data_IF_007110201950
#
_entry.id   IF_007110201950
#
_cell.length_a   1.000
_cell.length_b   1.000
_cell.length_c   1.000
_cell.angle_alpha   90.00
_cell.angle_beta   90.00
_cell.angle_gamma   90.00
#
_symmetry.space_group_name_H-M   'P 1'
#
loop_
_entity.id
_entity.type
_entity.pdbx_description
1 polymer ?
#
# COMPACT_ATOMS: atom_id res chain seq x y z
N UNK A 1 -5.97 -15.61 -1.26
CA UNK A 1 -6.71 -14.79 -0.97
C UNK A 1 -6.25 -13.09 -1.51
N UNK A 2 -7.31 -12.68 -2.28
CA UNK A 2 -7.10 -11.91 -3.23
C UNK A 2 -7.26 -10.44 -1.93
N UNK A 3 -5.81 -10.22 -1.70
CA UNK A 3 -5.71 -9.03 -1.05
C UNK A 3 -5.76 -8.10 -1.42
N UNK A 4 -6.57 -6.95 -1.07
CA UNK A 4 -6.88 -5.85 -1.74
C UNK A 4 -6.10 -4.72 -1.13
N UNK A 5 -4.54 -4.83 -2.24
CA UNK A 5 -3.24 -3.72 -1.19
C UNK A 5 -4.02 -2.93 -2.35
N UNK A 6 -3.41 -1.45 -1.30
CA UNK A 6 -4.05 -0.88 -1.77
C UNK A 6 -3.32 0.45 -2.56
N UNK A 7 -1.67 0.16 -2.51
CA UNK A 7 -0.65 1.13 -3.10
C UNK A 7 -0.36 0.11 -3.95
N UNK A 8 0.20 0.25 -5.54
CA UNK A 8 1.20 0.48 -6.14
C UNK A 8 2.48 1.89 -5.83
N UNK A 9 3.21 1.08 -5.00
CA UNK A 9 4.38 2.34 -4.50
C UNK A 9 5.31 2.14 -5.77
N UNK A 10 4.87 2.88 -6.95
CA UNK A 10 5.93 2.65 -8.12
C UNK A 10 5.92 1.48 -8.57
N UNK A 11 6.56 1.25 -9.51
CA UNK A 11 7.33 0.41 -10.49
C UNK A 11 8.30 -0.73 -10.05
N UNK A 12 8.43 -0.55 -8.61
CA UNK A 12 9.36 -1.19 -8.08
C UNK A 12 8.76 -2.27 -6.81
N UNK A 13 7.33 -2.33 -6.82
CA UNK A 13 6.67 -3.12 -5.94
C UNK A 13 6.42 -4.90 -6.77
N UNK A 14 7.45 -5.02 -7.36
CA UNK A 14 7.51 -6.21 -7.89
C UNK A 14 7.50 -7.30 -6.72
N UNK A 15 6.90 -8.57 -6.87
CA UNK A 15 6.68 -9.84 -5.84
C UNK A 15 7.92 -10.19 -5.73
N UNK A 16 8.85 -10.23 -4.49
CA UNK A 16 9.86 -11.40 -4.42
C UNK A 16 9.19 -12.85 -4.83
N UNK A 17 10.34 -13.74 -4.85
CA UNK A 17 10.42 -15.08 -4.34
C UNK A 17 10.13 -15.50 -2.96
N UNK A 18 8.93 -16.13 -2.91
CA UNK A 18 9.13 -16.83 -1.49
C UNK A 18 9.77 -17.54 -1.12
N UNK A 19 10.34 -17.98 0.52
CA UNK A 19 10.96 -19.34 0.69
C UNK A 19 10.39 -20.35 -0.20
N UNK A 20 11.09 -21.11 -0.41
CA UNK A 20 11.02 -22.70 -0.92
C UNK A 20 10.34 -22.23 -2.83
N UNK A 21 9.83 -21.36 -3.44
CA UNK A 21 9.60 -21.16 -4.61
C UNK A 21 11.21 -20.82 -5.64
N UNK A 22 10.68 -21.52 -6.86
CA UNK A 22 11.48 -21.08 -7.83
C UNK A 22 11.80 -20.20 -8.31
N UNK A 23 12.96 -19.78 -8.81
CA UNK A 23 13.70 -17.97 -9.17
C UNK A 23 12.44 -17.94 -10.44
N UNK A 24 12.32 -16.99 -10.35
CA UNK A 24 11.33 -16.27 -11.83
C UNK A 24 12.20 -15.09 -12.01
N UNK A 25 13.49 -14.92 -12.42
CA UNK A 25 14.21 -14.07 -13.51
C UNK A 25 12.97 -12.57 -13.72
N UNK A 26 13.28 -11.89 -14.28
CA UNK A 26 12.16 -10.99 -14.83
C UNK A 26 10.60 -10.44 -14.57
N UNK A 27 10.88 -11.62 -13.11
CA UNK A 27 9.23 -11.36 -12.69
C UNK A 27 9.34 -11.27 -11.37
N UNK A 28 9.91 -11.87 -10.84
CA UNK A 28 9.96 -12.09 -9.19
C UNK A 28 11.40 -11.43 -8.93
N UNK A 29 11.57 -10.81 -7.73
CA UNK A 29 12.98 -10.25 -6.78
C UNK A 29 13.08 -11.55 -6.34
N UNK A 30 14.90 -11.26 -6.12
CA UNK A 30 15.24 -12.26 -5.05
C UNK A 30 15.09 -11.30 -3.68
N UNK A 31 15.52 -12.02 -2.57
CA UNK A 31 15.40 -11.70 -1.59
C UNK A 31 15.98 -10.51 -0.55
N UNK A 32 17.45 -10.21 -1.33
CA UNK A 32 17.52 -9.14 -1.62
C UNK A 32 17.57 -8.39 -1.70
N UNK A 33 17.11 -7.91 -3.43
CA UNK A 33 16.59 -7.11 -4.38
C UNK A 33 15.36 -6.53 -3.66
N UNK A 34 14.35 -7.40 -2.84
CA UNK A 34 13.09 -6.69 -1.99
C UNK A 34 13.61 -6.84 -0.87
N UNK A 35 14.62 -6.61 0.18
CA UNK A 35 14.93 -5.84 1.36
C UNK A 35 15.39 -4.58 0.98
N UNK A 36 16.64 -4.45 -0.27
CA UNK A 36 16.92 -3.43 -0.67
C UNK A 36 15.70 -2.40 -1.73
N UNK A 37 14.75 -2.85 -2.60
CA UNK A 37 13.64 -2.26 -2.20
C UNK A 37 12.60 -1.66 -0.91
N UNK A 38 12.85 -2.14 -0.21
CA UNK A 38 12.19 -1.65 1.17
C UNK A 38 12.61 -0.62 1.63
N UNK A 39 14.35 -0.31 1.60
CA UNK A 39 15.07 0.67 2.25
C UNK A 39 14.72 1.88 1.23
N UNK A 40 14.76 1.47 -0.47
CA UNK A 40 14.50 2.24 -1.15
C UNK A 40 12.84 3.48 -0.49
N UNK A 41 12.11 2.36 -0.59
CA UNK A 41 11.03 3.00 -0.43
C UNK A 41 10.90 3.67 1.12
N UNK A 42 11.21 3.56 2.07
CA UNK A 42 11.37 4.18 3.29
C UNK A 42 12.44 5.55 2.48
N UNK A 43 13.05 5.63 1.87
CA UNK A 43 13.95 6.42 1.80
C UNK A 43 12.88 7.85 0.75
N UNK A 44 12.51 6.83 -0.40
CA UNK A 44 11.21 7.72 -1.13
C UNK A 44 10.59 8.51 -0.37
N UNK A 45 9.85 7.99 0.48
CA UNK A 45 9.07 8.56 1.65
C UNK A 45 9.53 9.59 2.85
N UNK A 46 10.44 9.76 2.63
CA UNK A 46 11.60 10.77 3.69
C UNK A 46 12.29 10.25 4.73
N UNK A 47 13.04 8.78 4.83
CA UNK A 47 13.89 8.58 5.97
C UNK A 47 15.46 9.13 5.35
N UNK A 48 15.95 9.35 6.14
CA UNK A 48 17.37 9.75 6.10
C UNK A 48 18.25 8.66 6.81
N UNK A 49 19.08 8.51 6.46
CA UNK A 49 20.15 7.22 6.33
C UNK A 49 21.87 8.26 6.89
N UNK A 50 22.43 7.47 7.88
CA UNK A 50 23.92 8.52 8.11
C UNK A 50 24.57 8.13 6.78
N UNK A 51 26.24 8.63 7.32
CA UNK A 51 26.60 9.16 6.17
C UNK A 51 27.30 7.78 5.42
N UNK A 52 27.64 6.92 6.69
CA UNK A 52 27.63 5.68 6.46
C UNK A 52 26.55 4.47 6.23
N UNK A 53 25.60 4.64 6.02
CA UNK A 53 24.67 3.80 5.52
C UNK A 53 24.35 4.24 4.12
N UNK A 54 24.42 5.31 4.23
CA UNK A 54 24.60 5.71 2.83
C UNK A 54 25.58 5.14 1.78
N UNK A 55 26.56 5.23 2.38
CA UNK A 55 27.78 4.53 1.63
C UNK A 55 27.70 3.01 1.74
N UNK A 56 26.77 2.56 2.47
CA UNK A 56 26.63 1.14 2.66
C UNK A 56 25.52 0.61 1.40
N UNK A 57 24.71 1.44 1.35
CA UNK A 57 23.60 1.63 0.51
C UNK A 57 23.84 1.44 -0.93
N UNK A 58 25.13 2.58 -1.19
CA UNK A 58 25.92 2.24 -2.84
C UNK A 58 26.17 1.13 -2.88
N UNK A 59 27.14 0.63 -1.84
CA UNK A 59 27.65 -1.01 -1.75
C UNK A 59 26.60 -1.72 -2.84
N UNK A 60 25.76 -1.92 -2.09
CA UNK A 60 25.41 -2.77 -2.67
C UNK A 60 23.77 -2.72 -3.60
N UNK A 61 23.79 -1.37 -4.02
CA UNK A 61 23.42 -0.98 -4.97
C UNK A 61 24.29 -1.41 -6.38
N UNK A 62 25.83 -1.03 -6.24
CA UNK A 62 25.92 -2.01 -7.33
C UNK A 62 26.71 -3.31 -7.62
N UNK A 63 26.33 -3.95 -6.32
CA UNK A 63 26.14 -5.37 -6.35
C UNK A 63 25.05 -6.14 -7.31
N UNK A 64 23.46 -5.08 -6.87
CA UNK A 64 22.25 -5.57 -6.55
C UNK A 64 21.45 -5.36 -8.12
N UNK A 65 22.52 -3.77 -8.64
CA UNK A 65 21.76 -3.42 -9.42
C UNK A 65 22.88 -2.59 -10.45
N UNK A 66 24.31 -3.62 -10.97
CA UNK A 66 24.76 -3.19 -11.42
C UNK A 66 24.77 -2.23 -12.60
N UNK A 67 24.37 -2.35 -13.33
CA UNK A 67 23.97 -1.84 -15.09
C UNK A 67 22.58 -2.03 -16.38
N UNK A 68 21.71 -2.53 -15.70
CA UNK A 68 20.55 -2.84 -16.29
C UNK A 68 19.01 -3.08 -15.25
N UNK A 69 18.75 -1.80 -15.64
CA UNK A 69 16.97 -1.17 -14.98
C UNK A 69 16.24 -2.59 -15.14
N UNK A 70 16.20 -3.10 -16.10
CA UNK A 70 15.16 -4.41 -16.29
C UNK A 70 14.69 -5.61 -16.16
N UNK A 71 15.80 -6.14 -15.49
CA UNK A 71 16.17 -7.52 -14.83
C UNK A 71 15.95 -7.15 -13.49
N UNK A 72 15.13 -8.07 -12.57
CA UNK A 72 15.07 -8.36 -11.26
C UNK A 72 15.10 -9.63 -11.19
N UNK A 73 15.48 -10.05 -9.92
CA UNK A 73 15.55 -11.57 -9.54
C UNK A 73 16.73 -12.55 -10.18
N UNK A 74 18.02 -11.72 -10.04
CA UNK A 74 19.05 -12.24 -10.28
C UNK A 74 20.03 -11.99 -9.54
N UNK A 75 20.28 -11.14 -8.96
CA UNK A 75 21.20 -10.64 -8.09
C UNK A 75 21.02 -10.65 -6.70
N UNK A 76 22.00 -11.48 -5.81
CA UNK A 76 21.87 -11.92 -4.73
C UNK A 76 23.63 -11.01 -4.04
N UNK A 77 23.62 -10.61 -3.03
CA UNK A 77 25.11 -10.31 -2.31
C UNK A 77 25.94 -11.74 -1.92
N UNK A 78 27.41 -11.40 -2.51
CA UNK A 78 27.93 -12.92 -2.79
C UNK A 78 28.45 -12.87 -1.25
N UNK A 79 28.45 -11.78 -0.58
CA UNK A 79 29.05 -11.49 1.27
C UNK A 79 28.08 -11.87 2.08
N UNK A 80 27.25 -13.45 2.84
CA UNK A 80 26.64 -13.61 3.84
C UNK A 80 26.50 -12.49 4.80
N UNK A 81 27.37 -11.87 5.15
CA UNK A 81 27.50 -11.03 6.08
C UNK A 81 26.64 -9.11 5.59
N UNK A 82 26.94 -9.37 4.18
CA UNK A 82 26.28 -8.12 3.93
C UNK A 82 25.12 -8.29 3.56
N UNK A 83 24.50 -9.69 3.28
CA UNK A 83 22.95 -9.89 2.66
C UNK A 83 22.05 -10.19 4.38
N UNK A 84 23.24 -10.45 5.93
CA UNK A 84 22.72 -10.20 7.01
C UNK A 84 22.60 -8.95 7.05
N UNK A 85 23.45 -7.87 7.00
CA UNK A 85 23.19 -6.35 7.29
C UNK A 85 21.86 -5.88 6.52
N UNK A 86 21.95 -5.82 5.26
CA UNK A 86 20.96 -5.66 4.43
C UNK A 86 19.32 -5.86 4.99
N UNK A 87 19.50 -7.00 5.37
CA UNK A 87 18.22 -7.82 5.85
C UNK A 87 17.44 -7.15 6.83
N UNK A 88 18.77 -7.23 7.91
CA UNK A 88 18.64 -5.47 9.12
C UNK A 88 18.13 -4.52 9.27
N UNK A 89 19.02 -3.84 8.07
CA UNK A 89 18.41 -2.65 7.36
C UNK A 89 16.84 -2.17 7.29
N UNK A 90 17.02 -3.50 5.86
CA UNK A 90 15.83 -3.68 5.80
C UNK A 90 14.35 -3.62 6.64
N UNK A 91 14.54 -4.37 8.09
CA UNK A 91 13.57 -4.53 8.91
C UNK A 91 13.14 -2.82 9.94
N UNK A 92 14.50 -1.99 9.95
CA UNK A 92 14.38 -1.32 10.40
C UNK A 92 14.20 0.17 9.76
N UNK A 93 13.71 -0.38 8.45
CA UNK A 93 12.80 0.71 7.24
C UNK A 93 11.80 -0.11 7.28
N UNK A 94 11.24 -1.13 7.06
CA UNK A 94 9.83 -1.75 7.57
C UNK A 94 9.34 -0.96 9.22
N UNK A 95 10.24 -1.03 10.15
CA UNK A 95 9.58 -0.60 11.61
C UNK A 95 9.41 1.07 11.15
N UNK A 96 10.31 1.94 10.80
CA UNK A 96 9.98 3.21 10.50
C UNK A 96 8.86 3.39 9.41
N UNK A 97 8.42 3.02 8.61
CA UNK A 97 7.36 3.08 7.40
C UNK A 97 6.35 2.48 8.35
N UNK A 98 6.24 1.72 9.52
CA UNK A 98 4.88 1.28 10.18
C UNK A 98 4.25 2.37 11.00
N UNK A 99 5.55 2.71 11.61
CA UNK A 99 5.37 4.08 12.53
C UNK A 99 4.52 5.32 11.55
N UNK A 100 4.56 5.47 10.23
CA UNK A 100 4.51 6.25 9.24
C UNK A 100 3.02 6.21 8.05
N UNK A 101 2.68 4.76 8.64
CA UNK A 101 1.44 4.51 8.01
C UNK A 101 -0.10 5.13 7.73
N UNK A 102 -0.98 5.32 7.37
CA UNK A 102 -1.81 6.08 7.56
C UNK A 102 -2.71 5.57 7.66
N UNK A 103 -3.52 6.62 9.03
CA UNK A 103 -4.40 5.66 9.68
C UNK A 103 -5.29 4.58 10.09
N UNK A 104 -5.30 3.64 10.52
CA UNK A 104 -6.21 2.45 9.76
C UNK A 104 -6.20 1.52 8.71
N UNK A 105 -4.31 1.50 8.55
CA UNK A 105 -3.70 0.86 7.61
C UNK A 105 -1.91 0.69 8.05
N UNK A 106 -1.62 -0.76 8.00
CA UNK A 106 -0.07 -1.29 7.94
C UNK A 106 0.52 -1.15 7.07
N UNK A 107 1.94 -1.57 6.90
CA UNK A 107 2.78 -1.81 6.21
C UNK A 107 3.04 -3.25 6.49
N UNK A 108 3.13 -4.31 5.30
CA UNK A 108 3.08 -5.69 6.02
C UNK A 108 4.17 -6.00 4.91
N UNK A 109 5.25 -6.89 4.89
CA UNK A 109 6.29 -7.24 4.53
C UNK A 109 5.74 -8.80 4.11
N UNK A 110 5.19 -9.25 2.77
CA UNK A 110 5.01 -10.65 2.80
C UNK A 110 6.20 -11.08 1.77
N UNK A 111 5.64 -11.15 0.23
CA UNK A 111 6.31 -11.34 -0.76
C UNK A 111 6.43 -9.83 -1.43
N UNK A 112 5.88 -8.86 -1.01
CA UNK A 112 5.87 -7.43 -1.22
C UNK A 112 5.80 -6.67 0.01
N UNK A 113 6.13 -5.59 -0.45
CA UNK A 113 5.85 -4.25 0.64
C UNK A 113 4.36 -4.05 0.16
N UNK A 114 3.28 -4.05 1.11
CA UNK A 114 2.03 -3.75 0.56
C UNK A 114 1.71 -3.28 1.43
N UNK A 115 1.04 -2.26 1.54
CA UNK A 115 0.04 -1.28 2.34
C UNK A 115 -1.75 -2.15 2.51
N UNK A 116 -2.19 -2.63 3.68
CA UNK A 116 -3.27 -2.76 3.49
C UNK A 116 -4.01 -2.74 5.19
N UNK A 117 -5.52 -2.66 5.11
CA UNK A 117 -6.39 -1.49 6.05
C UNK A 117 -5.86 -2.94 7.32
N UNK A 118 -6.03 -2.11 8.28
CA UNK A 118 -6.12 -3.11 9.98
C UNK A 118 -7.54 -3.24 9.68
N UNK A 119 -7.83 -5.06 9.96
CA UNK A 119 -9.03 -5.52 10.60
C UNK A 119 -9.73 -5.37 11.96
N UNK A 120 -9.11 -4.52 13.06
CA UNK A 120 -9.07 -4.40 13.99
C UNK A 120 -10.72 -3.19 14.18
N UNK A 121 -11.44 -3.90 14.15
CA UNK A 121 -12.96 -2.77 14.37
C UNK A 121 -12.93 -2.25 16.02
N UNK A 122 -11.94 -2.07 16.90
CA UNK A 122 -11.77 -1.63 18.08
C UNK A 122 -11.09 -0.42 17.71
N UNK A 123 -10.22 -0.63 16.90
CA UNK A 123 -9.26 0.88 16.81
C UNK A 123 -10.06 2.18 16.51
N UNK A 124 -9.62 3.41 16.68
CA UNK A 124 -10.15 4.88 16.93
C UNK A 124 -10.18 4.96 15.64
N UNK A 125 -9.58 4.52 14.71
CA UNK A 125 -10.06 5.07 13.07
C UNK A 125 -9.85 3.45 12.29
N UNK A 126 -10.61 3.35 11.36
CA UNK A 126 -11.23 2.46 10.41
C UNK A 126 -10.99 2.67 9.22
N UNK A 127 -10.61 1.44 8.22
CA UNK A 127 -10.45 1.68 7.04
C UNK A 127 -12.00 1.33 6.59
N UNK A 128 -12.13 2.08 5.89
CA UNK A 128 -13.89 1.40 4.72
C UNK A 128 -13.53 0.09 4.62
N UNK A 129 -11.96 -0.29 3.78
CA UNK A 129 -11.48 -1.08 3.18
C UNK A 129 -11.68 -2.36 3.52
N UNK A 130 -10.96 -2.58 5.11
CA UNK A 130 -11.28 -3.28 5.88
C UNK A 130 -13.02 -3.56 6.57
N UNK A 131 -13.76 -2.63 6.38
CA UNK A 131 -15.34 -2.82 6.85
C UNK A 131 -15.50 -3.81 5.24
N UNK A 132 -15.35 -3.71 4.30
CA UNK A 132 -15.65 -4.10 3.17
C UNK A 132 -15.33 -5.82 3.27
N UNK A 133 -13.84 -5.44 3.18
CA UNK A 133 -13.75 -7.00 3.19
C UNK A 133 -13.86 -7.79 4.84
N UNK A 134 -14.26 -7.64 5.74
CA UNK A 134 -14.94 -8.29 6.42
C UNK A 134 -16.15 -8.59 6.64
N UNK A 135 -17.32 -7.31 5.64
CA UNK A 135 -18.35 -7.91 5.38
C UNK A 135 -18.40 -9.15 4.14
N UNK A 136 -17.50 -9.50 3.44
CA UNK A 136 -17.38 -10.97 2.66
C UNK A 136 -18.63 -10.85 1.76
N UNK A 137 -19.63 -9.97 1.43
CA UNK A 137 -20.40 -10.07 0.67
C UNK A 137 -20.26 -8.80 0.25
N UNK A 138 -20.77 -8.77 -1.31
CA UNK A 138 -20.78 -8.30 -2.67
C UNK A 138 -22.16 -6.92 -2.07
N UNK A 139 -21.38 -5.75 -1.72
CA UNK A 139 -22.25 -4.37 -1.22
C UNK A 139 -21.92 -3.41 -2.51
N UNK A 140 -23.23 -2.94 -3.22
CA UNK A 140 -22.88 -1.92 -4.43
C UNK A 140 -22.13 -0.64 -4.32
N UNK A 141 -22.55 -0.38 -3.23
CA UNK A 141 -21.87 1.48 -2.64
C UNK A 141 -20.28 1.30 -2.31
N UNK A 142 -19.65 0.00 -2.22
CA UNK A 142 -18.40 -0.59 -1.71
C UNK A 142 -17.56 0.09 -2.74
N UNK A 143 -17.78 0.16 -3.79
CA UNK A 143 -16.76 0.62 -5.46
C UNK A 143 -16.69 2.07 -4.78
N UNK A 144 -17.43 2.81 -4.07
CA UNK A 144 -17.53 4.35 -4.66
C UNK A 144 -17.00 4.72 -2.85
N UNK A 145 -17.55 3.68 -2.03
CA UNK A 145 -17.32 4.07 -0.32
C UNK A 145 -15.88 4.36 -0.08
N UNK A 146 -14.88 3.59 -0.88
CA UNK A 146 -13.09 3.31 -0.63
C UNK A 146 -12.73 4.03 -1.68
N UNK A 147 -13.25 4.80 -2.41
CA UNK A 147 -12.50 5.72 -3.29
C UNK A 147 -11.80 7.16 -2.72
N UNK A 148 -11.09 7.39 -3.61
CA UNK A 148 -9.66 8.84 -3.13
C UNK A 148 -10.36 10.07 -4.26
N UNK A 149 -10.32 11.24 -3.53
CA UNK A 149 -10.57 12.54 -4.72
C UNK A 149 -8.84 12.62 -4.76
N UNK A 150 -8.96 13.06 -6.35
CA UNK A 150 -8.30 13.25 -7.23
C UNK A 150 -8.58 14.59 -8.13
N UNK A 151 -7.72 15.53 -8.00
CA UNK A 151 -7.44 16.68 -9.33
C UNK A 151 -6.50 16.01 -10.71
N UNK A 152 -7.88 15.81 -11.63
CA UNK A 152 -6.51 15.53 -13.39
C UNK A 152 -5.85 16.17 -13.63
N UNK A 153 -5.20 16.37 -15.09
CA UNK A 153 -4.82 16.76 -15.47
C UNK A 153 -5.31 18.57 -16.28
N UNK A 154 -6.13 17.57 -16.83
CA UNK A 154 -7.42 19.15 -16.97
C UNK A 154 -7.98 20.05 -16.15
N UNK A 155 -8.00 19.83 -14.83
CA UNK A 155 -8.08 20.69 -13.95
C UNK A 155 -9.60 20.03 -13.35
N UNK A 156 -10.18 19.30 -13.56
CA UNK A 156 -11.80 18.21 -13.08
C UNK A 156 -10.98 17.56 -11.88
N UNK A 157 -12.24 17.05 -11.42
CA UNK A 157 -12.24 16.38 -9.99
C UNK A 157 -12.55 15.15 -9.98
N UNK A 158 -12.46 14.07 -9.93
CA UNK A 158 -12.77 12.65 -9.68
C UNK A 158 -12.89 12.10 -8.61
N UNK A 159 -13.41 11.34 -8.31
CA UNK A 159 -14.03 9.95 -7.16
C UNK A 159 -13.37 8.94 -7.71
N UNK A 160 -12.38 8.22 -7.52
CA UNK A 160 -11.62 6.91 -8.17
C UNK A 160 -10.33 6.66 -7.67
N UNK A 161 -9.91 5.41 -8.09
CA UNK A 161 -8.27 5.14 -7.78
C UNK A 161 -8.04 5.32 -9.47
N UNK A 162 -6.94 4.92 -10.04
CA UNK A 162 -6.15 5.24 -11.17
C UNK A 162 -6.59 3.49 -12.37
N UNK A 163 -7.71 2.78 -11.45
CA UNK A 163 -7.83 1.50 -12.27
C UNK A 163 -9.24 0.64 -12.80
N UNK A 164 -9.95 1.69 -11.91
CA UNK A 164 -10.91 0.72 -11.12
C UNK A 164 -12.71 1.51 -11.02
N UNK A 165 -12.42 2.42 -9.85
CA UNK A 165 -13.51 3.18 -10.26
C UNK A 165 -13.55 4.83 -10.54
N UNK A 166 -14.20 5.12 -11.32
CA UNK A 166 -13.89 6.96 -11.88
C UNK A 166 -15.14 7.21 -11.65
N UNK A 167 -15.76 8.14 -10.92
CA UNK A 167 -16.89 9.14 -10.63
C UNK A 167 -16.28 10.48 -11.18
N UNK A 168 -17.39 11.02 -12.00
CA UNK A 168 -17.10 12.62 -12.07
C UNK A 168 -16.83 12.89 -14.29
N UNK A 169 -16.66 13.59 -14.34
CA UNK A 169 -15.65 15.23 -13.70
C UNK A 169 -16.56 15.97 -12.99
N UNK A 170 -16.26 16.26 -11.73
CA UNK A 170 -16.88 17.46 -10.79
C UNK A 170 -15.94 18.76 -11.16
N UNK A 171 -16.98 19.77 -11.00
CA UNK A 171 -15.93 21.15 -10.86
C UNK A 171 -15.45 21.27 -9.43
N UNK A 172 -15.32 20.79 -8.55
CA UNK A 172 -14.65 21.69 -7.21
C UNK A 172 -14.32 19.75 -6.31
N UNK A 173 -13.43 19.59 -5.79
CA UNK A 173 -12.89 18.84 -4.49
C UNK A 173 -14.37 18.38 -3.86
N UNK A 174 -15.13 19.76 -2.81
CA UNK A 174 -15.83 19.42 -2.00
C UNK A 174 -17.06 18.51 -2.44
N UNK A 175 -17.60 18.87 -3.98
CA UNK A 175 -18.34 17.97 -5.02
C UNK A 175 -17.88 16.76 -4.59
N UNK A 176 -16.99 16.34 -5.15
CA UNK A 176 -16.47 15.11 -5.52
C UNK A 176 -16.15 14.24 -3.77
N UNK A 177 -15.95 14.92 -2.74
CA UNK A 177 -16.11 14.01 -1.49
C UNK A 177 -17.50 14.44 -0.83
N UNK A 178 -18.30 14.99 -1.49
CA UNK A 178 -19.80 14.82 -1.35
C UNK A 178 -20.07 13.69 -1.58
N UNK A 179 -19.79 13.11 -3.20
CA UNK A 179 -19.95 11.89 -3.75
C UNK A 179 -19.73 10.75 -2.73
N UNK A 180 -18.14 10.68 -2.21
CA UNK A 180 -17.77 9.38 -1.60
C UNK A 180 -18.80 9.70 -0.25
N UNK A 181 -18.66 10.63 0.51
CA UNK A 181 -19.82 10.65 1.78
C UNK A 181 -20.81 9.93 1.24
N UNK A 182 -21.80 10.27 0.60
CA UNK A 182 -23.24 9.63 0.10
C UNK A 182 -22.62 8.17 -0.40
N UNK A 183 -21.59 7.57 -0.70
CA UNK A 183 -21.54 6.19 -1.07
C UNK A 183 -21.23 5.55 0.45
N UNK A 184 -20.52 6.23 1.66
CA UNK A 184 -20.66 5.53 2.74
C UNK A 184 -21.37 5.78 3.56
N UNK A 185 -22.01 6.78 3.61
CA UNK A 185 -23.94 6.13 4.06
C UNK A 185 -24.57 5.42 3.61
N UNK A 186 -24.14 5.09 2.07
CA UNK A 186 -25.67 3.83 1.37
C UNK A 186 -24.88 2.72 2.25
N UNK A 187 -23.39 2.65 2.23
CA UNK A 187 -22.82 1.42 2.91
C UNK A 187 -22.83 1.06 3.91
N UNK A 188 -23.01 2.45 5.06
CA UNK A 188 -23.67 1.54 6.56
C UNK A 188 -24.97 0.99 6.11
N UNK A 189 -26.28 1.34 5.54
CA UNK A 189 -27.88 1.04 5.18
C UNK A 189 -27.46 -0.51 4.51
N UNK A 190 -26.28 -0.65 3.57
CA UNK A 190 -26.46 -1.63 3.23
C UNK A 190 -25.94 -2.41 4.14
N UNK A 191 -24.81 -2.69 4.80
CA UNK A 191 -24.67 -3.62 6.18
C UNK A 191 -25.47 -3.56 6.96
N UNK A 192 -26.41 -2.68 6.89
CA UNK A 192 -27.44 -3.04 8.28
C UNK A 192 -28.43 -3.79 7.67
N UNK A 193 -28.22 -3.58 6.27
CA UNK A 193 -29.90 -4.45 5.86
C UNK A 193 -29.50 -5.83 5.42
N UNK A 194 -27.77 -6.01 5.24
CA UNK A 194 -27.32 -7.30 5.24
C UNK A 194 -27.28 -7.57 6.64
N UNK A 195 -27.41 -7.34 8.00
CA UNK A 195 -27.54 -8.01 8.97
C UNK A 195 -25.95 -7.99 9.81
N UNK A 196 -25.48 -7.11 9.57
CA UNK A 196 -24.10 -6.30 10.17
C UNK A 196 -23.97 -4.98 10.55
N UNK A 197 -24.81 -5.09 11.20
CA UNK A 197 -24.43 -3.82 12.34
C UNK A 197 -23.16 -3.35 12.81
N UNK A 198 -22.53 -4.69 13.30
CA UNK A 198 -21.23 -4.33 13.83
C UNK A 198 -20.56 -3.85 13.30
N UNK A 199 -20.46 -3.47 11.70
CA UNK A 199 -19.43 -2.84 10.54
C UNK A 199 -20.17 -1.70 10.24
N UNK A 200 -21.53 -1.63 10.36
CA UNK A 200 -22.05 -0.09 10.28
C UNK A 200 -22.18 0.61 11.42
N UNK A 201 -22.22 0.30 12.58
CA UNK A 201 -21.93 1.03 13.60
C UNK A 201 -20.37 1.36 13.84
N UNK A 202 -19.51 1.29 12.75
CA UNK A 202 -18.11 1.88 12.69
C UNK A 202 -18.05 2.88 11.71
N UNK A 203 -19.27 3.58 11.64
CA UNK A 203 -18.88 4.20 10.15
C UNK A 203 -18.99 6.06 10.52
N UNK A 204 -18.72 6.52 12.50
CA UNK A 204 -18.52 7.15 12.74
C UNK A 204 -17.00 7.50 12.69
N UNK A 205 -16.03 6.61 12.93
CA UNK A 205 -14.86 6.43 12.80
C UNK A 205 -14.32 5.83 11.79
N UNK A 206 -14.86 6.27 10.23
CA UNK A 206 -14.48 5.76 9.45
C UNK A 206 -13.21 6.86 9.02
N UNK A 207 -12.19 6.39 8.37
CA UNK A 207 -10.69 7.10 7.94
C UNK A 207 -11.73 8.40 6.74
N UNK A 208 -10.82 9.86 7.24
CA UNK A 208 -11.38 10.85 6.43
C UNK A 208 -11.33 10.70 4.65
N UNK A 209 -11.96 10.53 3.75
CA UNK A 209 -11.71 10.64 2.32
C UNK A 209 -10.87 11.74 1.69
N UNK A 210 -9.02 10.32 1.51
CA UNK A 210 -8.57 10.90 0.79
C UNK A 210 -8.32 12.11 -0.25
N UNK A 211 -7.64 13.12 -0.40
CA UNK A 211 -7.57 14.06 -0.92
C UNK A 211 -6.25 13.96 -1.75
N UNK A 212 -6.19 14.15 -2.73
CA UNK A 212 -4.88 14.33 -4.17
C UNK A 212 -4.95 15.15 -5.30
#
# INVERSE_FOLDING_TARGET
MTALARWHVGPWTTRGARPGEDAAPGRKRTVDELNFDVIGLARILGRRLSGRDELQVRLWQNELRPTHTRMCGVHTLADPDNAKHLHETAQEALAWLGERAPAGYEFVLTDAVELQPLLDLTAEVIAVDAVVQLAGVPLPAARLATAHVRRAGSGDWYAGDAVCNWSGPYATSDETVAVVHTARTELADQLRSAGRTDLADTSSRWLPVPVY
#
